data_IF_898837110640
#
_entry.id   IF_898837110640
#
_cell.length_a   1.000
_cell.length_b   1.000
_cell.length_c   1.000
_cell.angle_alpha   90.00
_cell.angle_beta   90.00
_cell.angle_gamma   90.00
#
_symmetry.space_group_name_H-M   'P 1'
#
loop_
_entity.id
_entity.type
_entity.pdbx_description
1 polymer ?
#
# COMPACT_ATOMS: atom_id res chain seq x y z
N UNK A 1 31.62 66.94 -10.42
CA UNK A 1 31.23 65.68 -9.77
C UNK A 1 30.14 64.83 -9.56
N UNK A 2 30.00 63.85 -10.75
CA UNK A 2 28.51 63.27 -11.17
C UNK A 2 28.30 62.04 -10.20
N UNK A 3 27.37 61.74 -9.38
CA UNK A 3 26.75 61.15 -8.76
C UNK A 3 25.57 60.06 -9.56
N UNK A 4 26.32 58.46 -9.69
CA UNK A 4 25.34 57.46 -10.16
C UNK A 4 24.90 57.17 -9.51
N UNK A 5 22.72 56.81 -9.57
CA UNK A 5 22.35 55.98 -8.72
C UNK A 5 22.62 54.71 -9.39
N UNK A 6 22.82 53.74 -7.93
CA UNK A 6 22.67 52.40 -8.40
C UNK A 6 21.72 51.75 -8.06
N UNK A 7 20.09 51.74 -8.56
CA UNK A 7 19.44 50.91 -8.08
C UNK A 7 19.26 49.25 -8.65
N UNK A 8 20.03 48.59 -9.62
CA UNK A 8 20.16 47.68 -9.79
C UNK A 8 20.57 45.93 -9.16
N UNK A 9 20.97 45.76 -8.74
CA UNK A 9 21.56 44.94 -7.89
C UNK A 9 20.72 44.26 -6.50
N UNK A 10 19.90 44.65 -6.31
CA UNK A 10 19.01 44.50 -4.95
C UNK A 10 17.78 43.59 -5.20
N UNK A 11 17.44 43.53 -6.66
CA UNK A 11 16.13 42.91 -7.15
C UNK A 11 16.91 41.59 -7.50
N UNK A 12 17.70 41.18 -7.78
CA UNK A 12 17.92 39.68 -7.75
C UNK A 12 18.38 38.58 -6.96
N UNK A 13 18.80 39.10 -5.89
CA UNK A 13 19.32 38.18 -4.26
C UNK A 13 17.89 38.19 -4.05
N UNK A 14 16.53 38.66 -4.46
CA UNK A 14 15.28 38.06 -3.69
C UNK A 14 14.85 36.61 -4.32
N UNK A 15 15.72 37.09 -5.64
CA UNK A 15 13.99 35.71 -6.20
C UNK A 15 14.90 34.57 -5.95
N UNK A 16 16.73 34.02 -5.74
CA UNK A 16 17.25 32.94 -4.97
C UNK A 16 16.98 32.46 -3.96
N UNK A 17 16.48 32.96 -2.72
CA UNK A 17 15.82 32.32 -1.47
C UNK A 17 14.14 31.33 -1.78
N UNK A 18 13.91 31.37 -2.59
CA UNK A 18 12.53 30.96 -2.60
C UNK A 18 13.01 29.10 -3.21
N UNK A 19 13.87 28.66 -3.49
CA UNK A 19 13.92 27.64 -3.92
C UNK A 19 13.74 26.40 -2.25
N UNK A 20 12.47 26.22 -2.18
CA UNK A 20 11.75 25.35 -1.19
C UNK A 20 12.13 24.06 -1.38
N UNK A 21 12.93 23.21 -0.15
CA UNK A 21 12.79 22.01 -0.07
C UNK A 21 11.59 21.42 -0.70
N UNK A 22 11.75 20.58 -1.50
CA UNK A 22 10.59 19.73 -2.14
C UNK A 22 10.63 18.59 -0.80
N UNK A 23 9.20 18.06 -0.34
CA UNK A 23 9.37 17.17 0.56
C UNK A 23 9.59 15.96 -0.09
N UNK A 24 10.57 15.07 0.51
CA UNK A 24 10.94 13.99 -0.19
C UNK A 24 9.68 13.21 -0.34
N UNK A 25 9.38 12.54 -1.67
CA UNK A 25 8.52 11.78 -1.71
C UNK A 25 8.99 10.18 -0.97
N UNK A 26 8.05 9.94 -0.10
CA UNK A 26 8.60 8.55 0.81
C UNK A 26 7.48 7.39 0.10
N UNK A 27 8.06 6.71 -0.01
CA UNK A 27 8.09 5.20 -0.95
C UNK A 27 6.31 4.95 -0.30
N UNK A 28 5.24 4.30 -1.42
CA UNK A 28 4.25 3.68 -0.74
C UNK A 28 4.19 2.62 -0.04
N UNK A 29 5.32 1.99 -0.12
CA UNK A 29 5.13 0.39 0.91
C UNK A 29 6.43 0.69 1.59
N UNK A 30 7.17 -0.21 2.38
CA UNK A 30 8.28 -0.73 2.85
C UNK A 30 8.64 -2.11 2.39
N UNK A 31 9.81 -2.22 2.01
CA UNK A 31 10.78 -3.65 1.91
C UNK A 31 10.92 -4.09 2.88
N UNK A 32 10.86 -5.90 2.25
CA UNK A 32 10.65 -6.89 3.49
C UNK A 32 11.94 -6.74 4.20
N UNK A 33 12.35 -6.99 5.69
CA UNK A 33 13.24 -6.86 6.26
C UNK A 33 14.58 -7.72 5.89
N UNK A 34 14.28 -8.42 4.85
CA UNK A 34 15.25 -9.38 4.92
C UNK A 34 16.08 -9.67 3.35
N UNK A 35 15.34 -8.90 2.43
CA UNK A 35 15.24 -8.64 0.84
C UNK A 35 16.94 -8.29 0.95
N UNK A 36 17.52 -8.50 -0.14
CA UNK A 36 18.72 -8.60 -1.10
C UNK A 36 18.45 -7.57 -1.52
N UNK A 37 19.60 -6.36 -1.88
CA UNK A 37 18.70 -5.24 -2.58
C UNK A 37 18.68 -5.40 -4.01
N UNK A 38 19.29 -6.88 -4.59
CA UNK A 38 18.76 -7.15 -5.96
C UNK A 38 17.91 -7.46 -6.32
N UNK A 39 16.62 -7.91 -5.73
CA UNK A 39 15.33 -8.31 -5.77
C UNK A 39 14.32 -6.94 -5.11
N UNK A 40 15.01 -5.51 -5.60
CA UNK A 40 14.26 -4.32 -5.16
C UNK A 40 13.46 -4.17 -6.57
N UNK A 41 13.84 -4.73 -7.68
CA UNK A 41 13.17 -4.32 -8.97
C UNK A 41 11.91 -4.76 -8.89
N UNK A 42 12.30 -6.32 -8.86
CA UNK A 42 10.92 -7.83 -9.14
C UNK A 42 9.91 -7.17 -8.01
N UNK A 43 10.42 -6.75 -6.66
CA UNK A 43 9.40 -6.82 -5.94
C UNK A 43 8.68 -5.03 -5.92
N UNK A 44 9.53 -4.19 -6.75
CA UNK A 44 8.50 -3.33 -7.02
C UNK A 44 7.66 -3.09 -8.31
N UNK A 45 7.67 -4.33 -8.70
CA UNK A 45 7.16 -4.17 -10.49
C UNK A 45 5.88 -5.00 -9.49
N UNK A 46 6.19 -6.43 -8.85
CA UNK A 46 5.00 -7.37 -7.94
C UNK A 46 4.04 -6.50 -7.38
N UNK A 47 4.77 -5.88 -6.75
CA UNK A 47 3.95 -4.76 -5.34
C UNK A 47 2.85 -3.36 -6.73
N UNK A 48 3.36 -3.11 -7.50
CA UNK A 48 2.29 -2.00 -8.49
C UNK A 48 1.44 -3.00 -9.37
N UNK A 49 1.53 -3.92 -9.49
CA UNK A 49 0.81 -5.39 -10.37
C UNK A 49 -0.05 -5.90 -9.27
N UNK A 50 -0.13 -6.15 -7.80
CA UNK A 50 -0.76 -6.76 -6.83
C UNK A 50 -1.46 -5.24 -6.74
N UNK A 51 -1.31 -4.09 -7.12
CA UNK A 51 -2.40 -2.58 -6.54
C UNK A 51 -3.93 -2.64 -7.02
N UNK A 52 -3.04 -2.79 -8.47
CA UNK A 52 -4.28 -2.79 -9.64
C UNK A 52 -4.71 -3.85 -9.57
N UNK A 53 -4.49 -5.09 -9.05
CA UNK A 53 -5.22 -6.39 -9.79
C UNK A 53 -6.28 -6.36 -7.54
N UNK A 54 -5.66 -5.64 -6.95
CA UNK A 54 -6.60 -5.20 -5.77
C UNK A 54 -7.78 -4.39 -6.18
N UNK A 55 -7.23 -3.34 -6.72
CA UNK A 55 -8.49 -2.34 -7.14
C UNK A 55 -9.55 -2.36 -8.18
N UNK A 56 -9.02 -3.82 -8.98
CA UNK A 56 -10.23 -4.32 -10.38
C UNK A 56 -10.30 -5.39 -9.32
N UNK A 57 -10.49 -6.20 -8.50
CA UNK A 57 -11.04 -7.20 -8.25
C UNK A 57 -11.58 -7.22 -6.87
N UNK A 58 -10.96 -6.34 -6.29
CA UNK A 58 -11.41 -6.13 -4.12
C UNK A 58 -11.98 -4.86 -4.01
N UNK A 59 -11.15 -4.08 -4.55
CA UNK A 59 -11.58 -2.80 -4.07
C UNK A 59 -12.68 -2.24 -4.04
N UNK A 60 -13.47 -3.01 -5.35
CA UNK A 60 -15.28 -2.42 -5.25
C UNK A 60 -16.10 -2.47 -3.61
N UNK A 61 -15.48 -3.40 -3.46
CA UNK A 61 -16.37 -4.38 -1.63
C UNK A 61 -15.65 -4.14 -0.74
N UNK A 62 -14.38 -3.84 -0.67
CA UNK A 62 -13.14 -3.78 0.52
C UNK A 62 -13.10 -2.52 0.67
N UNK A 63 -13.01 -1.49 0.31
CA UNK A 63 -12.52 -0.25 0.21
C UNK A 63 -13.71 0.25 1.22
N UNK A 64 -12.89 1.34 2.24
CA UNK A 64 -13.80 1.93 3.24
C UNK A 64 -13.71 3.46 2.59
N UNK A 65 -14.75 4.55 3.00
CA UNK A 65 -14.86 5.48 2.78
C UNK A 65 -14.76 6.31 3.69
N UNK A 66 -13.29 6.77 4.52
CA UNK A 66 -13.18 7.79 5.67
C UNK A 66 -13.08 9.09 5.25
N UNK A 67 -13.83 10.04 5.81
CA UNK A 67 -13.78 11.93 5.56
C UNK A 67 -13.88 11.51 3.71
N UNK A 68 -14.79 11.32 2.97
CA UNK A 68 -14.72 11.08 1.78
C UNK A 68 -13.72 10.78 1.04
N UNK A 69 -12.94 10.48 1.10
CA UNK A 69 -11.54 9.28 0.76
C UNK A 69 -12.06 7.72 0.53
N UNK A 70 -11.47 7.50 -0.21
CA UNK A 70 -11.55 5.78 -0.45
C UNK A 70 -10.22 5.34 0.04
N UNK A 71 -10.35 4.53 1.24
CA UNK A 71 -9.28 3.90 2.11
C UNK A 71 -9.11 2.28 1.97
N UNK A 72 -8.06 1.93 1.48
CA UNK A 72 -8.03 0.18 1.10
C UNK A 72 -7.70 -0.46 3.30
N UNK A 73 -8.63 -0.71 3.55
CA UNK A 73 -8.69 -1.34 4.95
C UNK A 73 -7.22 -2.00 5.27
N UNK A 74 -7.13 -2.03 7.00
CA UNK A 74 -5.62 -3.03 7.36
C UNK A 74 -5.55 -4.02 7.61
N UNK A 75 -5.35 -5.06 6.91
CA UNK A 75 -5.67 -6.48 7.18
C UNK A 75 -4.28 -7.16 7.69
N UNK A 76 -4.93 -7.89 8.97
CA UNK A 76 -3.78 -8.73 9.58
C UNK A 76 -3.05 -9.69 8.66
N UNK A 77 -1.72 -10.23 8.86
CA UNK A 77 -1.21 -11.22 8.38
C UNK A 77 -1.69 -12.40 8.68
N UNK A 78 -2.35 -12.79 9.54
CA UNK A 78 -3.30 -13.79 9.91
C UNK A 78 -4.75 -14.21 8.79
N UNK A 79 -5.40 -12.75 8.97
CA UNK A 79 -6.77 -12.58 7.89
C UNK A 79 -5.76 -12.73 6.56
N UNK A 80 -4.72 -12.62 5.97
CA UNK A 80 -4.79 -12.57 4.60
C UNK A 80 -4.06 -13.93 4.04
N UNK A 81 -3.47 -14.99 5.04
CA UNK A 81 -2.91 -16.47 5.38
C UNK A 81 -4.65 -17.15 5.44
N UNK A 82 -5.39 -16.61 6.13
CA UNK A 82 -6.66 -17.13 6.52
C UNK A 82 -7.55 -17.08 4.77
N UNK A 83 -7.27 -15.85 4.26
CA UNK A 83 -7.82 -15.46 2.44
C UNK A 83 -7.40 -16.88 1.98
N UNK A 84 -5.79 -16.53 1.96
CA UNK A 84 -5.23 -18.04 0.89
C UNK A 84 -5.26 -19.34 1.18
N UNK A 85 -5.53 -19.72 2.37
CA UNK A 85 -6.38 -21.27 2.52
C UNK A 85 -7.49 -21.13 1.62
N UNK A 86 -8.36 -20.38 1.89
CA UNK A 86 -9.93 -20.73 1.44
C UNK A 86 -9.92 -20.40 0.24
N UNK A 87 -9.46 -19.67 -0.61
CA UNK A 87 -9.02 -19.71 -2.04
C UNK A 87 -8.35 -20.75 -2.60
N UNK A 88 -7.58 -22.17 -1.83
CA UNK A 88 -6.85 -22.92 -2.11
C UNK A 88 -8.11 -23.90 -2.38
N UNK A 89 -9.01 -24.35 -1.48
CA UNK A 89 -10.10 -25.29 -1.01
C UNK A 89 -10.83 -25.58 -2.03
N UNK A 90 -11.07 -25.78 -2.63
CA UNK A 90 -12.46 -26.03 -4.08
C UNK A 90 -13.50 -25.84 -3.31
N UNK A 91 -13.89 -26.54 -2.14
CA UNK A 91 -15.13 -26.37 -1.53
C UNK A 91 -16.00 -24.79 -1.06
N UNK A 92 -15.00 -24.16 -1.46
CA UNK A 92 -14.98 -22.65 -1.18
C UNK A 92 -15.25 -21.81 -2.48
N UNK A 93 -14.59 -22.12 -3.37
CA UNK A 93 -14.64 -21.43 -4.71
C UNK A 93 -15.80 -21.25 -5.41
N UNK A 94 -17.33 -21.78 -5.04
CA UNK A 94 -18.07 -21.98 -6.05
C UNK A 94 -19.10 -20.62 -5.39
N UNK A 95 -18.36 -19.73 -4.23
CA UNK A 95 -19.07 -18.48 -3.78
C UNK A 95 -18.43 -17.44 -4.51
N UNK A 96 -17.48 -17.70 -4.88
CA UNK A 96 -16.55 -16.45 -5.25
C UNK A 96 -16.51 -16.70 -6.86
N UNK A 97 -17.54 -16.73 -7.08
CA UNK A 97 -17.80 -17.03 -8.84
C UNK A 97 -17.83 -15.98 -9.45
N UNK A 98 -17.79 -14.26 -9.13
CA UNK A 98 -17.46 -13.22 -9.77
C UNK A 98 -15.80 -12.45 -9.40
N UNK A 99 -14.91 -13.41 -8.94
CA UNK A 99 -13.57 -12.48 -9.17
C UNK A 99 -12.67 -14.05 -9.23
N UNK A 100 -12.36 -13.75 -10.91
CA UNK A 100 -11.52 -15.02 -11.04
C UNK A 100 -10.03 -14.39 -11.65
N UNK A 101 -9.63 -14.48 -10.13
CA UNK A 101 -8.20 -13.61 -9.72
C UNK A 101 -7.68 -15.39 -9.62
N UNK A 102 -6.16 -15.26 -10.63
CA UNK A 102 -5.22 -16.56 -10.91
C UNK A 102 -4.47 -16.50 -9.69
N UNK A 103 -3.78 -17.48 -9.16
CA UNK A 103 -3.11 -17.80 -7.79
C UNK A 103 -1.75 -16.70 -7.87
N UNK A 104 -1.06 -16.64 -8.96
CA UNK A 104 -0.03 -15.75 -9.28
C UNK A 104 -0.82 -14.57 -8.49
N UNK A 105 -1.66 -14.14 -9.43
CA UNK A 105 -2.76 -12.68 -9.49
C UNK A 105 -2.59 -12.58 -8.08
N UNK A 106 -3.39 -13.14 -7.40
CA UNK A 106 -3.44 -13.32 -5.41
C UNK A 106 -2.19 -13.45 -4.52
N UNK A 107 -1.30 -14.05 -5.15
CA UNK A 107 0.15 -13.48 -4.69
C UNK A 107 0.43 -12.11 -4.72
N UNK A 108 0.35 -11.55 -6.05
CA UNK A 108 0.84 -10.55 -6.05
C UNK A 108 -0.17 -9.56 -5.34
N UNK A 109 -1.19 -9.55 -5.37
CA UNK A 109 -2.35 -8.94 -4.64
C UNK A 109 -1.85 -9.09 -2.34
N UNK A 110 -1.48 -10.06 -2.15
CA UNK A 110 -1.06 -10.07 -0.88
C UNK A 110 0.14 -9.32 -0.79
N UNK A 111 1.18 -9.12 -1.72
CA UNK A 111 2.48 -8.89 -1.74
C UNK A 111 2.58 -7.01 -1.44
N UNK A 112 1.22 -7.06 -2.25
CA UNK A 112 0.76 -5.39 -1.82
C UNK A 112 0.44 -5.25 -0.63
N UNK A 113 -0.49 -5.80 -0.12
CA UNK A 113 -1.30 -5.78 1.08
C UNK A 113 -0.72 -5.85 2.54
N UNK A 114 0.20 -6.49 2.47
CA UNK A 114 1.11 -7.00 3.51
C UNK A 114 2.55 -5.85 3.52
N UNK A 115 2.96 -5.05 2.38
CA UNK A 115 3.75 -4.16 2.55
C UNK A 115 3.24 -2.78 2.19
N UNK A 116 2.62 -2.91 1.60
CA UNK A 116 1.39 -1.25 1.84
C UNK A 116 1.70 -0.79 3.19
N UNK A 117 1.90 0.57 2.89
CA UNK A 117 1.77 1.48 4.30
C UNK A 117 0.39 1.33 4.91
N UNK A 118 0.17 0.95 6.40
CA UNK A 118 -0.90 1.11 7.17
C UNK A 118 -1.97 2.37 6.23
N UNK A 119 -3.02 2.31 6.76
CA UNK A 119 -4.14 3.70 6.58
C UNK A 119 -4.54 4.03 7.99
N UNK A 120 -4.40 3.03 8.78
CA UNK A 120 -4.54 3.24 10.07
C UNK A 120 -6.33 3.07 10.29
N UNK A 121 -6.51 2.13 9.76
CA UNK A 121 -8.12 1.73 9.87
C UNK A 121 -8.46 -0.06 9.60
N UNK A 122 -8.04 -0.53 10.54
CA UNK A 122 -7.83 -2.19 10.29
C UNK A 122 -9.58 -2.32 10.23
N UNK A 123 -9.88 -4.06 9.59
CA UNK A 123 -10.87 -4.63 10.03
C UNK A 123 -11.55 -5.34 11.37
N UNK A 124 -12.05 -4.88 12.02
CA UNK A 124 -12.52 -4.98 12.82
C UNK A 124 -13.39 -6.52 13.29
N UNK A 125 -13.30 -6.93 14.63
CA UNK A 125 -11.99 -6.61 15.17
C UNK A 125 -11.39 -8.28 14.34
N UNK A 126 -9.52 -8.10 15.17
CA UNK A 126 -8.70 -9.54 15.02
C UNK A 126 -9.68 -10.63 15.94
N UNK A 127 -9.26 -11.92 14.53
CA UNK A 127 -10.01 -13.12 15.30
C UNK A 127 -9.78 -13.12 16.81
N UNK A 128 -10.83 -13.52 17.34
CA UNK A 128 -10.68 -13.90 19.00
C UNK A 128 -9.93 -15.23 18.55
N UNK A 129 -8.95 -15.87 19.59
CA UNK A 129 -7.83 -16.71 19.52
C UNK A 129 -9.33 -18.01 20.39
N UNK A 130 -9.74 -19.20 19.03
CA UNK A 130 -10.33 -19.95 19.55
C UNK A 130 -9.96 -20.79 20.79
N UNK A 131 -11.04 -21.18 21.47
CA UNK A 131 -10.96 -21.69 22.54
C UNK A 131 -9.66 -22.82 22.48
N UNK A 132 -8.99 -23.15 23.94
CA UNK A 132 -8.07 -23.94 23.51
C UNK A 132 -8.71 -25.47 23.05
N UNK A 133 -8.19 -26.54 22.53
CA UNK A 133 -8.91 -28.01 22.17
C UNK A 133 -8.89 -28.35 23.46
N UNK A 134 -9.92 -28.99 23.65
CA UNK A 134 -10.34 -29.51 24.97
C UNK A 134 -9.40 -31.08 24.55
N UNK A 135 -8.34 -31.57 26.14
CA UNK A 135 -7.65 -32.23 25.74
C UNK A 135 -9.03 -33.59 26.26
N UNK A 136 -9.43 -34.29 25.56
CA UNK A 136 -9.89 -35.74 25.98
C UNK A 136 -9.24 -36.99 26.60
#
# INVERSE_FOLDING_TARGET
>A
MKRFPLPALGILITVITLQRCAPKAELPHTYPANGNTDLRGDFTAQFQRGEKLYGLNCGGCHNKRVNGRTVIPDFSAPQLLDYEMRTQYPSHGEKLHDSRVSKEELDDIQVFLLHRRPSGHPISPPPVPGPPPKMN
#
